data_IF_119863782116
#
_entry.id   IF_119863782116
#
_cell.length_a   1.000
_cell.length_b   1.000
_cell.length_c   1.000
_cell.angle_alpha   90.00
_cell.angle_beta   90.00
_cell.angle_gamma   90.00
#
_symmetry.space_group_name_H-M   'P 1'
#
loop_
_entity.id
_entity.type
_entity.pdbx_description
1 polymer ?
#
# COMPACT_ATOMS: atom_id res chain seq x y z
N UNK A 1 -1.37 -15.15 2.36
CA UNK A 1 -0.16 -15.38 3.25
C UNK A 1 0.38 -14.42 4.06
N UNK A 2 0.29 -14.26 5.85
CA UNK A 2 0.22 -13.30 6.50
C UNK A 2 1.52 -12.62 6.40
N UNK A 3 2.40 -12.78 6.14
CA UNK A 3 3.96 -11.87 5.85
C UNK A 3 3.16 -10.14 4.90
N UNK A 4 2.58 -10.63 3.69
CA UNK A 4 2.21 -9.73 2.93
C UNK A 4 0.89 -8.25 3.37
N UNK A 5 0.32 -9.34 3.98
CA UNK A 5 -1.20 -8.43 5.00
C UNK A 5 -0.18 -7.34 6.48
N UNK A 6 0.99 -8.23 7.05
CA UNK A 6 1.45 -7.63 7.65
C UNK A 6 2.67 -6.03 7.46
N UNK A 7 3.49 -6.34 5.97
CA UNK A 7 3.59 -5.50 5.26
C UNK A 7 2.89 -4.57 4.65
N UNK A 8 1.86 -4.70 4.16
CA UNK A 8 0.67 -3.58 3.81
C UNK A 8 0.41 -2.88 5.12
N UNK A 9 0.16 -3.28 6.26
CA UNK A 9 -0.31 -2.90 7.61
C UNK A 9 0.86 -1.78 7.68
N UNK A 10 2.14 -2.29 7.75
CA UNK A 10 3.73 -1.15 7.88
C UNK A 10 3.05 -0.09 7.46
N UNK A 11 3.52 -0.28 6.01
CA UNK A 11 3.37 0.98 4.72
C UNK A 11 1.98 1.84 5.10
N UNK A 12 1.21 1.22 5.61
CA UNK A 12 -0.28 2.14 5.66
C UNK A 12 0.32 3.21 6.82
N UNK A 13 1.06 2.51 8.18
CA UNK A 13 1.24 3.30 9.64
C UNK A 13 2.37 4.45 9.09
N UNK A 14 3.39 4.04 7.98
CA UNK A 14 4.60 4.80 7.99
C UNK A 14 3.59 6.06 6.97
N UNK A 15 2.85 6.07 6.40
CA UNK A 15 2.06 6.94 5.79
C UNK A 15 2.49 8.28 6.49
N UNK A 16 1.98 8.13 8.08
CA UNK A 16 1.83 9.24 8.82
C UNK A 16 3.16 9.91 8.73
N UNK A 17 4.45 9.04 8.95
CA UNK A 17 5.81 9.59 9.67
C UNK A 17 6.84 9.80 8.26
N UNK A 18 6.35 9.53 6.82
CA UNK A 18 7.00 9.81 5.64
C UNK A 18 6.50 10.90 4.85
N UNK A 19 5.52 11.62 4.95
CA UNK A 19 4.56 12.35 3.89
C UNK A 19 5.01 12.53 2.68
N UNK A 20 6.41 12.95 2.45
CA UNK A 20 6.67 13.53 1.36
C UNK A 20 6.62 11.78 0.58
N UNK A 21 7.16 10.81 0.95
CA UNK A 21 7.69 9.49 0.07
C UNK A 21 6.52 9.62 -0.85
N UNK A 22 5.54 9.33 -0.85
CA UNK A 22 4.10 9.58 -1.40
C UNK A 22 3.69 10.32 -2.90
N UNK A 23 4.58 11.17 -2.96
CA UNK A 23 4.92 12.11 -4.33
C UNK A 23 5.69 11.43 -5.25
N UNK A 24 6.82 10.76 -5.01
CA UNK A 24 7.70 10.14 -5.67
C UNK A 24 7.99 8.66 -5.78
N UNK A 25 6.87 8.09 -5.14
CA UNK A 25 7.21 6.23 -5.25
C UNK A 25 5.68 5.93 -5.40
N UNK A 26 4.62 6.82 -5.97
CA UNK A 26 3.42 6.26 -5.80
C UNK A 26 3.31 4.97 -7.44
N UNK A 27 3.81 5.33 -7.87
CA UNK A 27 3.88 4.09 -9.08
C UNK A 27 4.55 3.30 -9.03
N UNK A 28 5.34 3.06 -8.19
CA UNK A 28 6.48 2.09 -7.70
C UNK A 28 5.51 1.21 -6.45
N UNK A 29 4.82 1.79 -5.35
CA UNK A 29 3.89 1.35 -4.61
C UNK A 29 2.78 0.88 -4.98
N UNK A 30 1.97 1.36 -6.20
CA UNK A 30 0.93 1.00 -7.09
C UNK A 30 0.97 -0.39 -7.71
N UNK A 31 2.52 -0.55 -8.36
CA UNK A 31 2.73 -2.10 -8.64
C UNK A 31 3.31 -2.69 -8.30
N UNK A 32 3.44 -2.59 -6.70
CA UNK A 32 3.73 -3.63 -5.69
C UNK A 32 2.41 -4.04 -5.37
N UNK A 33 1.49 -3.12 -5.11
CA UNK A 33 0.51 -3.51 -4.74
C UNK A 33 -0.65 -4.50 -5.40
N UNK A 34 -0.06 -4.17 -6.86
CA UNK A 34 -1.28 -4.97 -7.91
C UNK A 34 -0.78 -6.38 -8.21
N UNK A 35 0.76 -6.07 -8.20
CA UNK A 35 1.72 -7.90 -8.08
C UNK A 35 1.41 -8.47 -6.78
N UNK A 36 0.94 -7.81 -5.71
CA UNK A 36 1.03 -8.20 -4.13
C UNK A 36 -0.93 -9.38 -4.32
N UNK A 37 -1.59 -8.57 -5.37
CA UNK A 37 -3.13 -9.01 -5.97
C UNK A 37 -2.72 -10.49 -6.48
N UNK A 38 -2.03 -10.82 -6.76
CA UNK A 38 -1.85 -12.16 -8.30
C UNK A 38 -1.66 -12.99 -6.81
N UNK A 39 -2.41 -14.17 -7.35
CA UNK A 39 -2.36 -15.52 -6.47
C UNK A 39 -2.32 -15.43 -4.87
N UNK A 40 -3.30 -14.35 -4.36
CA UNK A 40 -2.81 -13.93 -2.51
C UNK A 40 -4.13 -14.50 -2.56
N UNK A 41 -4.67 -14.56 -1.18
CA UNK A 41 -5.98 -15.01 -0.55
C UNK A 41 -6.39 -13.41 -0.15
N UNK A 42 -8.03 -13.67 0.28
CA UNK A 42 -9.15 -12.76 0.76
C UNK A 42 -8.02 -11.73 1.35
N UNK A 43 -7.43 -12.28 2.68
CA UNK A 43 -7.23 -11.12 3.49
C UNK A 43 -6.07 -10.01 3.14
N UNK A 44 -5.14 -10.94 1.89
CA UNK A 44 -4.05 -10.15 1.47
C UNK A 44 -4.83 -9.19 0.74
N UNK A 45 -5.23 -9.55 0.17
CA UNK A 45 -6.36 -8.43 -0.97
C UNK A 45 -6.93 -7.19 -0.29
N UNK A 46 -7.29 -7.58 1.21
CA UNK A 46 -7.98 -6.57 1.66
C UNK A 46 -7.16 -5.81 2.51
N UNK A 47 -6.05 -6.23 2.98
CA UNK A 47 -4.45 -5.38 3.41
C UNK A 47 -4.38 -4.28 2.27
N UNK A 48 -3.60 -5.07 1.18
CA UNK A 48 -3.57 -4.20 0.21
C UNK A 48 -4.55 -2.95 -0.18
N UNK A 49 -5.08 -3.29 -0.59
CA UNK A 49 -5.86 -2.68 -1.46
C UNK A 49 -6.49 -1.66 -0.71
N UNK A 50 -6.67 -1.52 1.39
CA UNK A 50 -6.43 -0.44 2.05
C UNK A 50 -5.10 0.87 2.02
N UNK A 51 -4.44 -0.45 1.70
CA UNK A 51 -2.81 0.60 1.28
C UNK A 51 -3.03 1.17 -0.21
N UNK A 52 -3.40 0.95 -0.62
CA UNK A 52 -3.39 1.36 -2.26
C UNK A 52 -4.31 2.56 -2.33
N UNK A 53 -5.65 2.25 -1.46
CA UNK A 53 -6.74 3.52 -1.55
C UNK A 53 -6.03 4.48 -0.41
N UNK A 54 -5.61 4.40 0.41
CA UNK A 54 -4.62 5.84 1.12
C UNK A 54 -3.42 6.14 0.16
N UNK A 55 -2.39 5.29 -0.29
CA UNK A 55 -1.60 6.25 -1.16
C UNK A 55 -1.89 7.09 -2.34
N UNK A 56 -3.26 6.84 -2.81
CA UNK A 56 -3.74 7.38 -4.23
C UNK A 56 -4.09 8.14 -3.45
N UNK A 57 -5.46 8.46 -2.25
CA UNK A 57 -6.04 9.42 -1.59
C UNK A 57 -4.46 10.58 -0.87
N UNK A 58 -3.28 10.00 -0.69
CA UNK A 58 -2.76 11.19 0.04
C UNK A 58 -2.16 11.77 -0.88
N UNK A 59 -1.01 10.94 -1.97
CA UNK A 59 -0.78 11.62 -3.62
C UNK A 59 -1.37 12.67 -4.08
N UNK A 60 -2.76 12.91 -4.26
CA UNK A 60 -3.59 13.99 -3.89
C UNK A 60 -3.59 15.24 -3.55
N UNK A 61 -3.62 14.83 -2.24
CA UNK A 61 -3.61 16.07 -1.11
C UNK A 61 -2.41 16.60 -0.45
N UNK A 62 -0.92 16.01 -0.83
CA UNK A 62 0.22 16.49 0.12
C UNK A 62 0.73 17.32 -1.14
#
# INVERSE_FOLDING_TARGET
MAVRCAAAKCLLELQNEAVFMWSTDVDSVATLCFKSFEGSNYDVRIAVSKLLGTVLARALTS
#
